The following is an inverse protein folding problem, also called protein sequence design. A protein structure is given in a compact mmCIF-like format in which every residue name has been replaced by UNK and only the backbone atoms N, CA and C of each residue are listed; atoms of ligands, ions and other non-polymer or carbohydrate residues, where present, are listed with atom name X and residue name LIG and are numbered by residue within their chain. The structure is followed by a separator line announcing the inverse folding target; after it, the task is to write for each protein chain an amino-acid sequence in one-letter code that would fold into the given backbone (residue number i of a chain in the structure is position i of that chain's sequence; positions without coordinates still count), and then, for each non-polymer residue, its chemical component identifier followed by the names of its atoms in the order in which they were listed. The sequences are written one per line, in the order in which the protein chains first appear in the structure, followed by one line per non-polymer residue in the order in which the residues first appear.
data_IF_440309784895
#
_entry.id   IF_440309784895
#
_cell.length_a   1.000
_cell.length_b   1.000
_cell.length_c   1.000
_cell.angle_alpha   90.00
_cell.angle_beta   90.00
_cell.angle_gamma   90.00
#
_symmetry.space_group_name_H-M   'P 1'
#
loop_
_entity.id
_entity.type
_entity.pdbx_description
1 polymer ?
#
# COMPACT_ATOMS: atom_id res chain seq x y z
N UNK A 1 24.88 6.83 23.28
CA UNK A 1 23.61 7.45 22.20
C UNK A 1 23.58 8.61 22.14
N UNK A 2 24.37 10.05 22.53
CA UNK A 2 24.39 11.20 22.46
C UNK A 2 25.59 11.93 21.32
N UNK A 3 26.25 11.21 20.95
CA UNK A 3 27.51 11.36 19.83
C UNK A 3 27.33 11.25 18.52
N UNK A 4 26.27 10.16 18.27
CA UNK A 4 26.31 9.96 17.07
C UNK A 4 25.13 10.84 15.82
N UNK A 5 24.21 11.64 16.76
CA UNK A 5 23.09 12.43 16.68
C UNK A 5 24.12 14.29 16.46
N UNK A 6 25.49 14.00 17.45
CA UNK A 6 26.40 15.32 16.84
C UNK A 6 26.99 15.01 15.77
N UNK A 7 27.45 14.19 15.45
CA UNK A 7 27.97 13.65 14.34
C UNK A 7 27.38 14.03 12.94
N UNK A 8 26.34 13.33 12.73
CA UNK A 8 25.21 13.18 11.50
C UNK A 8 24.87 15.22 11.29
N UNK A 9 24.74 16.32 12.48
CA UNK A 9 24.44 17.22 12.37
C UNK A 9 25.36 17.95 12.55
N UNK A 10 26.95 17.67 12.79
CA UNK A 10 28.11 18.48 11.74
C UNK A 10 28.33 18.01 10.76
N UNK A 11 28.02 16.57 10.21
CA UNK A 11 28.68 16.54 8.57
C UNK A 11 27.37 17.81 7.90
N UNK A 12 25.77 18.09 8.13
CA UNK A 12 25.15 19.22 7.37
C UNK A 12 25.67 20.06 7.52
N UNK A 13 26.27 20.60 8.40
CA UNK A 13 26.87 22.20 8.93
C UNK A 13 28.21 22.30 8.17
N UNK A 14 29.08 20.97 7.87
CA UNK A 14 30.18 21.10 6.94
C UNK A 14 29.94 21.50 5.56
N UNK A 15 28.61 20.75 5.30
CA UNK A 15 28.20 21.02 3.69
C UNK A 15 27.78 22.16 3.19
N UNK A 16 27.41 23.08 4.63
CA UNK A 16 26.89 24.55 4.12
C UNK A 16 27.89 25.53 4.40
N UNK A 17 29.35 25.13 4.63
CA UNK A 17 30.85 26.29 4.67
C UNK A 17 32.00 24.99 4.54
N UNK A 18 31.70 24.05 2.94
CA UNK A 18 32.93 24.30 2.13
C UNK A 18 33.10 24.38 0.56
N UNK A 19 34.16 25.13 0.88
CA UNK A 19 34.97 25.88 -0.66
C UNK A 19 34.36 24.77 -1.76
N UNK A 20 33.74 25.48 -2.90
CA UNK A 20 33.66 25.32 -4.13
C UNK A 20 35.17 23.92 -4.13
N UNK A 21 34.89 22.67 -4.57
CA UNK A 21 35.81 21.71 -4.96
C UNK A 21 36.25 20.97 -3.92
N UNK A 22 35.96 21.27 -2.66
CA UNK A 22 36.04 20.52 -1.46
C UNK A 22 34.95 19.02 -1.76
N UNK A 23 36.72 17.88 -1.50
CA UNK A 23 36.18 16.60 -0.77
C UNK A 23 36.24 16.01 0.32
N UNK A 24 35.54 15.76 0.98
CA UNK A 24 34.99 14.99 2.33
C UNK A 24 35.28 13.36 2.15
N UNK A 25 36.25 13.17 2.42
CA UNK A 25 36.35 11.75 2.49
C UNK A 25 36.36 11.39 3.93
N UNK A 26 34.91 10.35 4.20
CA UNK A 26 34.68 9.56 5.40
C UNK A 26 35.15 8.35 5.26
N UNK A 27 35.28 7.46 6.21
CA UNK A 27 35.82 6.25 6.21
C UNK A 27 34.78 5.29 5.33
N UNK A 28 33.94 5.78 4.49
CA UNK A 28 33.20 4.84 3.94
C UNK A 28 32.64 5.23 3.12
N UNK A 29 32.13 6.80 2.78
CA UNK A 29 32.14 7.59 1.86
C UNK A 29 32.68 8.72 1.31
N UNK A 30 32.33 9.17 0.02
CA UNK A 30 32.94 10.05 -0.33
C UNK A 30 31.92 11.13 -0.85
N UNK A 31 32.27 12.64 0.17
CA UNK A 31 31.28 13.61 -0.43
C UNK A 31 31.85 14.84 -1.51
N UNK A 32 31.28 14.57 -2.49
CA UNK A 32 32.06 15.55 -3.83
C UNK A 32 31.28 16.92 -4.21
N UNK A 33 31.71 17.95 -3.87
CA UNK A 33 31.51 19.51 -4.48
C UNK A 33 32.30 19.79 -5.79
N UNK A 34 31.52 19.94 -6.83
CA UNK A 34 31.85 20.42 -7.66
C UNK A 34 31.88 21.44 -8.26
N UNK A 35 32.26 22.14 -9.09
CA UNK A 35 32.85 23.30 -9.48
C UNK A 35 31.50 24.08 -9.64
N UNK A 36 30.17 23.26 -10.74
CA UNK A 36 28.71 23.67 -10.87
C UNK A 36 27.92 24.04 -9.60
N UNK A 37 28.67 23.57 -8.15
CA UNK A 37 27.66 23.46 -7.27
C UNK A 37 27.44 22.22 -6.85
N UNK A 38 27.20 21.54 -7.93
CA UNK A 38 26.28 19.81 -7.66
C UNK A 38 26.89 19.17 -6.52
N UNK A 39 26.83 18.26 -5.84
CA UNK A 39 26.80 17.57 -4.67
C UNK A 39 26.78 15.64 -4.90
N UNK A 40 28.33 15.12 -5.17
CA UNK A 40 28.12 14.28 -5.65
C UNK A 40 28.63 12.70 -4.52
N UNK A 41 27.01 12.10 -4.17
CA UNK A 41 27.98 10.90 -2.94
C UNK A 41 28.58 9.96 -3.66
N UNK A 42 30.02 9.45 -3.36
CA UNK A 42 30.28 8.11 -4.20
C UNK A 42 30.17 6.71 -3.20
N UNK A 43 29.93 5.66 -3.19
CA UNK A 43 29.94 4.61 -2.37
C UNK A 43 28.65 4.22 -2.36
N UNK A 44 28.37 3.29 -0.94
CA UNK A 44 27.36 3.15 -0.13
C UNK A 44 26.86 3.92 0.40
N UNK A 45 26.46 5.22 0.76
CA UNK A 45 26.36 6.17 0.55
C UNK A 45 24.91 5.99 2.15
N UNK A 46 25.16 5.48 2.74
CA UNK A 46 24.28 5.28 4.16
C UNK A 46 23.43 6.38 4.68
N UNK A 47 22.53 7.34 3.95
CA UNK A 47 21.80 8.28 4.88
C UNK A 47 20.14 7.72 5.82
N UNK A 48 20.85 8.11 7.16
CA UNK A 48 19.83 8.14 8.07
C UNK A 48 19.44 9.65 8.87
N UNK A 49 17.89 9.12 9.31
CA UNK A 49 17.30 10.93 9.55
C UNK A 49 18.03 11.94 9.21
N UNK A 50 17.08 11.88 8.09
CA UNK A 50 17.08 13.51 7.20
C UNK A 50 15.73 13.47 6.97
N UNK A 51 15.64 14.71 7.49
CA UNK A 51 14.16 15.68 7.10
C UNK A 51 14.34 16.55 6.12
N UNK A 52 13.96 15.89 4.59
CA UNK A 52 14.10 17.08 3.32
C UNK A 52 13.01 18.08 3.57
N UNK A 53 12.91 19.48 4.82
CA UNK A 53 11.71 19.69 5.17
C UNK A 53 12.09 21.21 4.20
N UNK A 54 11.09 21.87 3.19
CA UNK A 54 11.39 23.23 2.88
C UNK A 54 12.89 23.25 1.87
N UNK A 55 13.30 22.32 1.49
CA UNK A 55 14.37 22.02 1.04
C UNK A 55 13.84 21.97 -0.59
N UNK A 56 14.89 23.08 -1.58
CA UNK A 56 15.00 22.87 -2.72
C UNK A 56 16.29 22.38 -3.40
N UNK A 57 16.05 21.15 -3.94
CA UNK A 57 17.29 20.57 -4.31
C UNK A 57 17.10 20.12 -6.17
N UNK A 58 18.21 20.69 -6.82
CA UNK A 58 18.34 20.97 -7.89
C UNK A 58 19.76 20.15 -8.59
N UNK A 59 19.32 19.41 -9.78
CA UNK A 59 20.89 18.77 -10.39
C UNK A 59 21.98 17.97 -9.15
N UNK A 60 20.90 17.24 -8.07
CA UNK A 60 21.70 16.50 -7.16
C UNK A 60 21.98 14.95 -7.61
N UNK A 61 23.35 14.20 -7.30
CA UNK A 61 23.18 12.75 -7.44
C UNK A 61 23.31 12.22 -6.44
N UNK A 62 22.54 11.66 -6.69
CA UNK A 62 21.85 10.22 -5.43
C UNK A 62 21.92 9.29 -5.82
N UNK A 63 23.05 9.08 -6.87
CA UNK A 63 23.28 7.27 -7.28
C UNK A 63 23.56 6.32 -6.50
N UNK A 64 23.39 4.95 -6.27
CA UNK A 64 23.62 4.04 -5.49
C UNK A 64 23.57 4.64 -3.84
N UNK A 65 23.08 5.32 -3.72
CA UNK A 65 22.70 6.05 -2.25
C UNK A 65 21.49 4.96 -1.38
N UNK A 66 21.84 4.44 -0.29
CA UNK A 66 21.00 3.72 0.58
C UNK A 66 20.19 5.05 1.56
N UNK A 67 19.22 5.33 1.65
CA UNK A 67 18.39 6.51 2.64
C UNK A 67 17.73 5.54 3.54
N UNK A 68 17.83 5.49 4.63
CA UNK A 68 17.19 4.83 5.56
C UNK A 68 16.59 5.55 6.79
N UNK A 69 15.36 5.38 7.18
CA UNK A 69 14.51 5.87 8.13
C UNK A 69 14.67 7.65 7.50
N UNK A 70 14.76 7.90 6.43
CA UNK A 70 13.91 9.47 5.90
C UNK A 70 12.60 9.60 5.37
N UNK A 71 12.96 11.03 6.13
CA UNK A 71 11.35 11.59 5.28
C UNK A 71 11.41 12.97 4.89
N UNK A 72 11.42 12.89 3.48
CA UNK A 72 10.92 13.50 2.27
C UNK A 72 9.77 14.74 2.41
N UNK A 73 9.64 15.42 2.75
CA UNK A 73 8.00 15.73 3.23
C UNK A 73 7.65 16.54 2.44
N UNK A 74 6.57 17.19 2.44
CA UNK A 74 5.40 17.53 1.57
C UNK A 74 5.65 19.37 1.16
N UNK A 75 7.42 19.51 1.14
CA UNK A 75 7.63 20.41 0.89
C UNK A 75 9.54 20.77 0.46
N UNK A 76 9.63 19.35 0.32
CA UNK A 76 10.77 19.14 -0.94
C UNK A 76 10.17 19.24 -2.40
N UNK A 77 11.17 19.85 -2.71
CA UNK A 77 11.33 19.93 -4.31
C UNK A 77 12.21 19.55 -4.61
N UNK A 78 11.89 18.62 -5.53
CA UNK A 78 13.20 17.72 -6.44
C UNK A 78 13.12 17.80 -7.51
N UNK A 79 14.30 18.62 -8.02
CA UNK A 79 14.14 18.48 -10.16
C UNK A 79 15.21 18.70 -10.65
N UNK A 80 15.48 17.62 -11.52
CA UNK A 80 16.42 16.93 -12.42
C UNK A 80 17.88 16.10 -11.39
N UNK A 81 17.44 15.92 -10.10
CA UNK A 81 18.17 14.45 -9.33
C UNK A 81 17.93 13.38 -9.97
N UNK A 82 19.15 12.72 -9.94
CA UNK A 82 19.45 11.60 -9.96
C UNK A 82 19.85 10.30 -8.75
N UNK A 83 18.64 9.02 -9.15
CA UNK A 83 18.69 8.47 -7.65
C UNK A 83 18.80 6.82 -8.06
N UNK A 84 19.66 6.63 -9.76
CA UNK A 84 19.80 5.81 -9.81
C UNK A 84 20.44 4.48 -9.42
N UNK A 85 19.85 3.17 -8.79
CA UNK A 85 20.11 2.46 -8.05
C UNK A 85 19.97 2.60 -6.36
N UNK A 86 19.50 3.94 -6.15
CA UNK A 86 18.99 4.14 -5.10
C UNK A 86 18.18 3.01 -4.35
N UNK A 87 18.27 2.79 -3.20
CA UNK A 87 17.21 2.42 -1.96
C UNK A 87 16.99 3.28 -0.92
N UNK A 88 15.79 2.95 -0.94
CA UNK A 88 15.35 3.54 0.30
C UNK A 88 14.36 2.58 1.03
N UNK A 89 14.78 2.33 2.67
CA UNK A 89 14.43 1.77 3.28
C UNK A 89 13.68 2.36 4.10
N UNK A 90 12.93 1.67 5.07
CA UNK A 90 12.07 2.10 6.65
C UNK A 90 11.84 3.56 6.64
N UNK A 91 11.92 4.42 4.99
CA UNK A 91 11.47 5.72 5.14
C UNK A 91 10.00 6.13 4.91
N UNK A 92 9.64 7.48 4.77
CA UNK A 92 8.58 8.02 3.64
C UNK A 92 8.93 8.82 3.13
N UNK A 93 8.01 8.59 1.77
CA UNK A 93 8.31 9.85 0.66
C UNK A 93 6.63 10.72 0.93
N UNK A 94 6.85 11.41 1.45
CA UNK A 94 5.37 11.94 1.48
C UNK A 94 5.37 13.38 0.26
N UNK A 95 4.71 12.76 -0.65
CA UNK A 95 4.46 13.79 -1.29
C UNK A 95 3.40 13.92 -1.99
N UNK A 96 2.51 15.01 -1.63
CA UNK A 96 1.30 15.40 -1.99
C UNK A 96 0.90 16.26 -3.48
N UNK A 97 2.62 16.93 -4.10
CA UNK A 97 2.22 17.78 -5.21
C UNK A 97 2.85 16.93 -6.62
N UNK A 98 2.08 16.81 -7.71
CA UNK A 98 2.58 15.90 -8.33
C UNK A 98 4.08 16.75 -9.53
N UNK A 99 4.33 18.14 -9.10
CA UNK A 99 5.38 18.54 -9.52
C UNK A 99 7.07 17.83 -9.08
N UNK A 100 6.81 17.07 -8.03
CA UNK A 100 8.20 17.21 -6.86
C UNK A 100 9.08 16.35 -7.49
N UNK A 101 8.61 15.35 -8.45
CA UNK A 101 9.98 14.78 -9.05
C UNK A 101 10.31 15.45 -10.45
N UNK A 102 10.10 16.30 -11.09
CA UNK A 102 10.07 16.59 -12.33
C UNK A 102 11.67 16.45 -13.08
N UNK A 103 11.31 15.67 -13.76
CA UNK A 103 13.04 15.56 -14.88
C UNK A 103 13.83 14.78 -13.61
N UNK A 104 13.81 13.53 -12.75
CA UNK A 104 14.08 13.04 -11.44
C UNK A 104 14.72 11.71 -12.41
N UNK A 105 15.60 11.14 -12.42
CA UNK A 105 16.00 9.58 -12.90
C UNK A 105 16.45 8.99 -11.40
N UNK A 106 15.10 7.63 -11.68
CA UNK A 106 15.00 6.63 -10.73
C UNK A 106 15.22 5.29 -11.34
N UNK A 107 15.96 5.60 -11.95
CA UNK A 107 16.28 4.07 -13.64
C UNK A 107 17.07 3.02 -11.82
N UNK A 108 16.30 1.69 -11.65
CA UNK A 108 16.57 0.84 -11.26
C UNK A 108 16.67 1.11 -9.52
N UNK A 109 16.11 2.22 -8.88
CA UNK A 109 15.44 2.25 -7.54
C UNK A 109 15.03 1.56 -7.28
N UNK A 110 15.15 1.28 -6.09
CA UNK A 110 14.35 0.43 -4.98
C UNK A 110 13.63 0.81 -3.88
N UNK A 111 12.51 0.71 -3.25
CA UNK A 111 12.03 1.28 -2.64
C UNK A 111 10.76 -0.21 -1.95
N UNK A 112 11.64 0.19 -0.57
CA UNK A 112 10.97 -0.42 0.29
C UNK A 112 10.82 0.53 1.72
N UNK A 113 9.86 1.04 2.03
CA UNK A 113 9.18 2.22 2.25
C UNK A 113 7.83 1.70 3.24
N UNK A 114 7.93 2.36 4.06
CA UNK A 114 6.59 2.64 4.39
C UNK A 114 5.54 3.40 3.63
N UNK A 115 5.88 4.57 3.27
CA UNK A 115 5.06 5.24 2.54
C UNK A 115 5.58 5.67 1.31
N UNK A 116 4.48 5.56 -0.04
CA UNK A 116 5.08 6.42 -1.20
C UNK A 116 4.26 6.93 -1.36
N UNK A 117 3.98 8.17 -1.25
CA UNK A 117 2.20 9.12 -2.14
C UNK A 117 3.03 9.80 -3.44
N UNK A 118 2.11 9.76 -4.30
CA UNK A 118 1.54 10.66 -5.26
C UNK A 118 2.96 10.13 -6.52
N UNK A 119 3.87 9.30 -6.81
CA UNK A 119 4.52 8.76 -7.40
C UNK A 119 3.70 8.98 -8.68
N UNK A 120 4.29 9.70 -9.83
CA UNK A 120 3.71 9.26 -11.45
C UNK A 120 4.07 7.97 -11.92
N UNK A 121 3.55 7.47 -12.54
CA UNK A 121 3.84 6.55 -13.17
C UNK A 121 4.80 6.31 -14.52
N UNK A 122 5.44 7.39 -14.72
CA UNK A 122 6.58 7.63 -15.56
C UNK A 122 7.78 7.63 -14.71
N UNK A 123 7.88 8.09 -13.34
CA UNK A 123 8.48 7.39 -12.33
C UNK A 123 8.90 6.39 -11.77
N UNK A 124 7.60 5.75 -11.68
CA UNK A 124 7.20 4.34 -11.16
C UNK A 124 8.06 3.29 -11.86
N UNK A 125 7.80 3.31 -13.45
CA UNK A 125 8.33 2.22 -14.21
C UNK A 125 9.78 2.27 -15.04
N UNK A 126 10.63 3.16 -13.57
CA UNK A 126 11.99 3.19 -14.15
C UNK A 126 12.50 2.39 -12.57
N UNK A 127 11.55 2.06 -11.98
CA UNK A 127 12.45 1.81 -10.37
C UNK A 127 12.25 -0.06 -10.68
N UNK A 128 13.39 -0.74 -9.71
CA UNK A 128 13.08 -2.02 -9.44
C UNK A 128 11.98 -2.56 -9.14
N UNK A 129 10.87 -2.22 -8.22
CA UNK A 129 9.97 -2.66 -7.75
C UNK A 129 9.06 -2.77 -9.55
N UNK A 130 8.95 -1.61 -9.93
CA UNK A 130 8.02 -2.28 -11.62
C UNK A 130 8.60 -3.40 -12.17
N UNK A 131 10.22 -3.10 -12.28
CA UNK A 131 11.04 -4.99 -12.83
C UNK A 131 10.59 -5.61 -12.21
N UNK A 132 10.65 -5.87 -11.54
CA UNK A 132 10.15 -7.16 -10.92
C UNK A 132 8.97 -7.63 -10.18
N UNK A 133 7.72 -6.36 -10.48
CA UNK A 133 6.67 -6.63 -10.28
C UNK A 133 5.95 -6.64 -8.56
N UNK A 134 6.94 -5.99 -8.07
CA UNK A 134 6.39 -6.00 -5.94
C UNK A 134 6.33 -4.96 -5.81
N UNK A 135 4.94 -4.58 -5.44
CA UNK A 135 4.87 -3.67 -4.52
C UNK A 135 4.78 -4.28 -2.85
N UNK A 136 5.66 -4.17 -2.36
CA UNK A 136 6.42 -4.70 -0.74
C UNK A 136 6.61 -3.63 -0.21
N UNK A 137 5.69 -2.54 0.58
CA UNK A 137 6.06 -1.27 0.78
C UNK A 137 4.54 -0.99 2.37
N UNK A 138 4.71 -0.20 3.02
CA UNK A 138 3.31 0.14 3.93
C UNK A 138 2.15 1.09 3.05
N UNK A 139 2.65 2.00 2.65
CA UNK A 139 1.25 2.65 1.29
C UNK A 139 2.22 2.98 0.10
N UNK A 140 0.73 3.00 -1.13
CA UNK A 140 1.21 3.22 -2.55
C UNK A 140 0.28 4.18 -3.06
N UNK A 141 0.64 5.22 -3.01
CA UNK A 141 -0.58 6.26 -3.89
C UNK A 141 0.45 7.00 -5.28
N UNK A 142 -0.70 7.57 -6.12
CA UNK A 142 -0.39 8.23 -7.45
C UNK A 142 -1.86 7.76 -7.84
N UNK A 143 -1.46 8.40 -9.23
CA UNK A 143 -2.82 8.86 -10.75
C UNK A 143 -1.87 7.19 -11.72
N UNK A 144 -2.37 6.56 -11.48
CA UNK A 144 -2.11 4.85 -12.05
C UNK A 144 -3.63 4.14 -13.37
N UNK A 145 -4.33 5.40 -13.51
CA UNK A 145 -5.04 5.67 -14.83
C UNK A 145 -4.95 4.52 -16.07
N UNK A 146 -5.15 3.87 -16.09
CA UNK A 146 -5.09 2.33 -16.80
C UNK A 146 -3.68 1.58 -17.11
N UNK A 147 -3.13 1.95 -15.62
CA UNK A 147 -2.38 1.21 -15.39
C UNK A 147 -2.03 0.09 -15.65
N UNK A 148 -1.09 -0.78 -15.95
CA UNK A 148 -0.89 -2.60 -16.29
C UNK A 148 -0.38 -3.00 -14.82
N UNK A 149 -1.35 -3.35 -13.65
CA UNK A 149 -0.65 -4.11 -12.77
C UNK A 149 -0.57 -5.60 -12.59
N UNK A 150 -0.78 -6.02 -13.87
CA UNK A 150 -0.77 -7.49 -14.45
C UNK A 150 0.80 -8.03 -13.88
N UNK A 151 0.47 -9.32 -13.56
CA UNK A 151 1.51 -10.55 -12.70
C UNK A 151 2.31 -10.03 -11.34
N UNK A 152 1.58 -8.70 -10.82
CA UNK A 152 1.90 -8.18 -9.48
C UNK A 152 1.75 -8.90 -8.13
N UNK A 153 2.71 -8.91 -7.64
CA UNK A 153 2.79 -9.18 -5.83
C UNK A 153 2.13 -7.99 -5.42
N UNK A 154 1.16 -7.27 -4.41
CA UNK A 154 0.89 -6.27 -4.11
C UNK A 154 0.67 -6.88 -2.76
N UNK A 155 1.32 -6.28 -1.97
CA UNK A 155 1.45 -6.37 -0.20
C UNK A 155 1.47 -4.74 0.88
N UNK A 156 0.53 -3.91 -0.06
CA UNK A 156 0.53 -2.73 0.62
C UNK A 156 -0.58 -2.12 0.61
N UNK A 157 -0.91 -1.22 1.15
CA UNK A 157 -1.92 0.03 1.64
C UNK A 157 -2.01 0.60 0.00
N UNK A 158 -2.46 0.42 -1.03
CA UNK A 158 -2.70 0.19 -2.14
C UNK A 158 -4.37 1.34 -2.33
N UNK A 159 -3.74 2.38 -2.57
CA UNK A 159 -4.51 4.08 -2.80
C UNK A 159 -4.09 5.26 -3.95
N UNK A 160 -4.27 4.05 -5.34
CA UNK A 160 -4.04 4.99 -5.99
C UNK A 160 -5.35 5.24 -7.35
N UNK A 161 -5.61 6.71 -7.64
CA UNK A 161 -6.44 6.10 -8.87
C UNK A 161 -6.71 5.28 -9.55
N UNK A 162 -7.08 4.29 -9.85
CA UNK A 162 -6.83 3.22 -10.65
C UNK A 162 -8.10 2.97 -11.98
N UNK A 163 -8.77 4.05 -12.06
CA UNK A 163 -9.77 4.16 -13.25
C UNK A 163 -9.13 3.34 -14.55
N UNK A 164 -9.85 2.06 -14.98
CA UNK A 164 -9.43 1.91 -16.20
C UNK A 164 -7.78 0.46 -15.70
N UNK A 165 -7.02 0.49 -14.65
CA UNK A 165 -6.23 -0.08 -14.74
C UNK A 165 -6.53 -1.31 -14.45
N UNK A 166 -5.34 -2.36 -15.06
CA UNK A 166 -5.29 -4.12 -15.41
C UNK A 166 -4.69 -4.55 -14.03
N UNK A 167 -4.99 -5.41 -13.44
CA UNK A 167 -4.94 -6.16 -12.68
C UNK A 167 -4.80 -8.32 -13.07
N UNK A 168 -4.66 -8.28 -13.88
CA UNK A 168 -4.67 -9.56 -15.13
C UNK A 168 -3.68 -10.54 -14.07
N UNK A 169 -3.86 -11.60 -13.04
CA UNK A 169 -3.00 -12.49 -12.43
C UNK A 169 -2.50 -11.75 -11.54
N UNK A 170 -2.47 -10.65 -11.01
CA UNK A 170 -1.83 -9.65 -10.05
C UNK A 170 -2.48 -10.19 -8.58
N UNK A 171 -1.66 -10.37 -7.59
CA UNK A 171 -2.03 -11.27 -6.07
C UNK A 171 -1.70 -10.01 -5.35
N UNK A 172 -3.04 -10.31 -4.20
CA UNK A 172 -3.18 -9.17 -2.81
C UNK A 172 -2.30 -10.36 -2.07
N UNK A 173 -1.62 -9.89 -0.62
CA UNK A 173 -1.28 -10.28 0.11
C UNK A 173 -1.07 -9.42 1.11
N UNK A 174 -1.35 -9.25 2.31
CA UNK A 174 -1.54 -8.28 3.82
C UNK A 174 -2.00 -6.49 3.14
N UNK A 175 -2.47 -6.56 2.18
CA UNK A 175 -3.25 -5.34 1.37
C UNK A 175 -3.89 -4.84 1.73
N UNK A 176 -4.29 -3.37 1.80
CA UNK A 176 -5.44 -2.84 1.72
C UNK A 176 -5.70 -2.08 0.50
N UNK A 177 -7.08 -2.69 0.18
CA UNK A 177 -7.91 -2.07 -1.73
C UNK A 177 -8.36 -1.33 -1.12
N UNK A 178 -8.51 -0.25 -2.18
CA UNK A 178 -9.31 1.10 -2.39
C UNK A 178 -10.75 0.34 -2.34
N UNK A 179 -11.57 1.63 -1.83
CA UNK A 179 -13.13 0.96 -2.36
C UNK A 179 -13.91 1.86 -3.68
N UNK A 180 -12.81 2.06 -4.26
CA UNK A 180 -13.22 1.98 -5.58
C UNK A 180 -12.59 1.02 -6.89
N UNK A 181 -12.10 0.27 -6.44
CA UNK A 181 -11.69 -1.41 -7.24
C UNK A 181 -13.16 -2.01 -7.36
N UNK A 182 -13.33 -2.34 -8.56
CA UNK A 182 -14.50 -2.63 -9.45
C UNK A 182 -14.44 -3.96 -9.07
N UNK A 183 -15.46 -4.52 -9.50
CA UNK A 183 -16.04 -6.06 -9.21
C UNK A 183 -14.81 -6.92 -10.37
N UNK A 184 -14.70 -6.13 -12.10
CA UNK A 184 -14.30 -6.43 -13.13
C UNK A 184 -12.22 -6.44 -12.74
N UNK A 185 -12.10 -5.66 -12.17
CA UNK A 185 -11.00 -5.64 -11.55
C UNK A 185 -10.64 -6.64 -10.59
N UNK A 186 -11.86 -7.26 -9.43
CA UNK A 186 -11.24 -8.21 -8.96
C UNK A 186 -11.16 -9.40 -9.53
N UNK A 187 -12.39 -9.83 -10.47
CA UNK A 187 -12.12 -10.85 -11.31
C UNK A 187 -10.41 -11.11 -11.91
N UNK A 188 -10.10 -10.12 -12.42
CA UNK A 188 -8.68 -10.21 -13.16
C UNK A 188 -8.03 -10.51 -12.08
N UNK A 189 -7.92 -10.51 -10.81
CA UNK A 189 -6.92 -10.86 -10.16
C UNK A 189 -6.61 -13.02 -9.86
N UNK A 190 -5.30 -13.32 -9.39
CA UNK A 190 -5.46 -14.68 -9.09
C UNK A 190 -6.04 -14.93 -7.57
N UNK A 191 -5.91 -14.24 -6.72
CA UNK A 191 -7.05 -14.42 -5.24
C UNK A 191 -8.39 -14.41 -5.83
N UNK A 192 -8.80 -14.40 -6.44
CA UNK A 192 -10.72 -14.09 -7.10
C UNK A 192 -10.38 -15.59 -7.77
N UNK A 193 -9.55 -15.69 -9.18
CA UNK A 193 -9.75 -17.02 -9.54
C UNK A 193 -8.90 -18.39 -8.69
N UNK A 194 -8.33 -17.95 -7.33
CA UNK A 194 -8.12 -19.12 -7.01
C UNK A 194 -9.37 -19.09 -6.22
N UNK A 195 -10.08 -18.56 -5.81
CA UNK A 195 -11.07 -18.46 -4.46
C UNK A 195 -10.05 -18.20 -3.13
N UNK A 196 -9.02 -17.60 -2.65
CA UNK A 196 -8.47 -17.47 -1.82
C UNK A 196 -7.87 -15.99 -1.37
N UNK A 197 -8.40 -15.54 -0.84
CA UNK A 197 -7.94 -14.03 -0.26
C UNK A 197 -7.06 -14.23 1.36
N UNK A 198 -6.44 -13.82 1.59
CA UNK A 198 -5.55 -13.55 3.04
C UNK A 198 -4.96 -12.23 3.42
N UNK A 199 -5.64 -11.59 4.65
CA UNK A 199 -5.22 -10.83 5.10
C UNK A 199 -5.15 -9.14 4.21
N UNK A 200 -6.24 -9.49 3.24
CA UNK A 200 -6.42 -8.74 2.53
C UNK A 200 -7.64 -7.30 3.48
N UNK A 201 -7.46 -5.95 3.46
CA UNK A 201 -8.84 -5.45 4.29
C UNK A 201 -9.66 -4.41 2.81
N UNK A 202 -10.62 -4.62 2.51
CA UNK A 202 -11.40 -3.56 1.29
C UNK A 202 -11.99 -2.57 2.27
N UNK A 203 -11.46 -1.01 2.08
CA UNK A 203 -11.34 0.03 2.56
C UNK A 203 -12.62 0.16 1.99
N UNK A 204 -13.32 1.12 3.17
CA UNK A 204 -14.82 1.43 2.82
C UNK A 204 -15.12 3.43 2.02
N UNK A 205 -15.92 3.36 1.01
CA UNK A 205 -15.24 4.56 0.03
C UNK A 205 -16.05 5.53 1.18
N UNK A 206 -17.21 5.28 2.56
CA UNK A 206 -17.26 6.53 3.00
C UNK A 206 -17.28 7.60 3.43
N UNK A 207 -15.72 7.06 3.43
CA UNK A 207 -14.47 8.56 4.19
C UNK A 207 -14.19 9.88 2.91
N UNK A 208 -14.55 9.02 1.46
CA UNK A 208 -13.70 10.12 0.53
C UNK A 208 -14.59 10.03 -0.65
N UNK A 209 -15.97 11.04 -0.70
CA UNK A 209 -16.50 11.73 -1.90
C UNK A 209 -18.58 10.80 -2.42
N UNK A 210 -18.79 11.72 -2.78
CA UNK A 210 -20.19 12.04 -3.79
C UNK A 210 -20.25 10.82 -5.07
N UNK A 211 -19.57 10.01 -5.18
CA UNK A 211 -19.65 8.97 -5.86
C UNK A 211 -19.02 7.36 -5.00
N UNK A 212 -20.29 7.00 -4.32
CA UNK A 212 -20.33 5.67 -4.32
C UNK A 212 -20.31 4.74 -5.33
N UNK A 213 -19.07 3.86 -5.91
CA UNK A 213 -18.87 2.79 -7.06
C UNK A 213 -20.24 1.88 -5.90
N UNK A 214 -20.86 1.44 -7.13
CA UNK A 214 -21.62 -0.02 -6.71
C UNK A 214 -20.77 -0.78 -5.58
N UNK A 215 -21.12 -1.38 -4.72
CA UNK A 215 -21.05 -2.15 -4.15
C UNK A 215 -19.66 -3.36 -4.07
N UNK A 216 -18.53 -3.44 -4.15
CA UNK A 216 -17.72 -4.32 -4.67
C UNK A 216 -18.31 -5.37 -4.50
N UNK A 217 -19.08 -5.88 -3.51
CA UNK A 217 -19.66 -7.24 -3.26
C UNK A 217 -20.82 -7.99 -3.60
N UNK A 218 -21.78 -6.92 -3.99
CA UNK A 218 -23.37 -7.18 -4.63
C UNK A 218 -23.57 -7.64 -5.72
N UNK A 219 -23.86 -8.85 -5.26
CA UNK A 219 -24.44 -10.01 -6.71
C UNK A 219 -23.62 -10.37 -7.37
N UNK A 220 -21.68 -10.50 -6.13
CA UNK A 220 -20.86 -11.12 -6.73
C UNK A 220 -21.02 -12.68 -6.31
N UNK A 221 -20.18 -13.27 -7.14
CA UNK A 221 -20.59 -14.92 -6.58
C UNK A 221 -18.82 -15.37 -6.20
N UNK A 222 -19.00 -15.44 -4.69
CA UNK A 222 -18.05 -15.81 -3.94
C UNK A 222 -17.90 -17.02 -3.07
N UNK A 223 -18.88 -18.08 -3.79
CA UNK A 223 -18.87 -19.17 -3.55
C UNK A 223 -17.87 -20.16 -3.46
N UNK A 224 -17.64 -21.01 -2.31
CA UNK A 224 -16.80 -21.66 -2.13
C UNK A 224 -15.24 -20.99 -2.09
N UNK A 225 -14.83 -19.69 -1.98
CA UNK A 225 -13.91 -19.10 -1.82
C UNK A 225 -13.38 -19.04 -0.19
N UNK A 226 -12.45 -18.46 0.22
CA UNK A 226 -12.23 -18.54 1.47
C UNK A 226 -11.53 -17.34 1.55
N UNK A 227 -11.72 -16.69 2.61
CA UNK A 227 -11.92 -15.09 3.42
C UNK A 227 -10.92 -15.24 4.66
N UNK A 228 -9.20 -15.30 4.64
CA UNK A 228 -8.59 -15.57 5.81
C UNK A 228 -7.93 -14.32 6.58
N UNK A 229 -8.62 -14.17 7.72
CA UNK A 229 -8.00 -12.53 8.61
C UNK A 229 -8.26 -11.65 7.73
N UNK A 230 -9.41 -11.59 6.36
CA UNK A 230 -9.49 -10.27 5.90
C UNK A 230 -10.49 -9.15 6.87
N UNK A 231 -10.44 -8.36 6.09
CA UNK A 231 -11.63 -7.16 6.53
C UNK A 231 -12.65 -6.82 5.41
N UNK A 232 -13.86 -7.12 5.61
CA UNK A 232 -14.71 -7.20 4.71
C UNK A 232 -16.02 -5.13 4.92
N UNK A 233 -16.11 -5.32 4.16
CA UNK A 233 -16.81 -3.80 3.90
C UNK A 233 -17.53 -3.74 2.82
N UNK A 234 -18.87 -2.81 2.21
CA UNK A 234 -19.66 -2.60 1.69
C UNK A 234 -21.30 -3.62 1.72
N UNK A 235 -21.78 -3.08 0.89
CA UNK A 235 -23.25 -4.52 0.32
C UNK A 235 -23.04 -5.56 0.44
N UNK A 236 -23.48 -6.37 1.02
CA UNK A 236 -23.45 -7.94 -0.16
C UNK A 236 -24.97 -8.52 -0.52
N UNK A 237 -25.84 -7.66 -0.98
CA UNK A 237 -26.94 -7.69 -1.48
C UNK A 237 -26.81 -8.77 -3.01
N UNK A 238 -27.82 -9.43 -2.47
CA UNK A 238 -27.79 -10.73 -3.81
C UNK A 238 -26.26 -11.78 -4.47
N UNK A 239 -25.10 -11.02 -2.95
CA UNK A 239 -24.31 -11.73 -2.86
C UNK A 239 -24.01 -13.37 -2.95
N UNK A 240 -23.56 -14.47 -4.04
CA UNK A 240 -23.74 -15.70 -3.67
C UNK A 240 -22.32 -16.12 -2.56
N UNK A 241 -23.06 -16.86 -1.33
CA UNK A 241 -21.86 -16.82 -0.45
C UNK A 241 -22.25 -18.93 0.01
N UNK A 242 -22.80 -19.89 -0.82
CA UNK A 242 -22.45 -20.57 -0.70
C UNK A 242 -21.08 -21.41 -0.55
N UNK A 243 -21.30 -22.31 0.65
CA UNK A 243 -19.80 -23.02 1.47
C UNK A 243 -18.65 -21.57 1.20
N UNK A 244 -18.80 -20.33 1.43
CA UNK A 244 -17.66 -19.83 1.86
C UNK A 244 -16.72 -19.83 2.85
N UNK A 245 -15.87 -19.50 3.11
CA UNK A 245 -15.21 -19.86 4.53
C UNK A 245 -14.43 -18.29 4.80
N UNK A 246 -15.04 -18.06 6.14
CA UNK A 246 -14.63 -16.97 6.57
C UNK A 246 -14.08 -16.99 8.03
N UNK A 247 -12.76 -17.11 7.98
CA UNK A 247 -11.50 -17.58 9.28
C UNK A 247 -10.82 -16.36 9.75
N UNK A 248 -11.56 -16.12 10.82
CA UNK A 248 -10.37 -14.55 11.63
C UNK A 248 -10.84 -13.34 10.56
N UNK A 249 -11.77 -13.59 10.07
CA UNK A 249 -12.10 -12.19 9.38
C UNK A 249 -13.48 -11.63 10.10
N UNK A 250 -13.12 -9.79 9.77
CA UNK A 250 -13.91 -9.30 10.24
C UNK A 250 -14.61 -8.64 9.38
N UNK A 251 -16.75 -9.05 9.17
CA UNK A 251 -17.31 -9.00 8.39
C UNK A 251 -18.80 -7.57 9.36
N UNK A 252 -18.16 -7.18 10.58
CA UNK A 252 -18.96 -6.27 11.39
C UNK A 252 -19.63 -4.93 10.80
N UNK A 253 -19.08 -4.59 9.97
CA UNK A 253 -19.47 -3.18 8.76
C UNK A 253 -20.13 -3.97 7.44
N UNK A 254 -20.37 -4.99 7.23
CA UNK A 254 -20.78 -5.09 5.94
C UNK A 254 -22.69 -5.05 6.30
N UNK A 255 -23.16 -4.59 5.18
CA UNK A 255 -24.35 -4.46 4.84
C UNK A 255 -25.25 -5.09 4.31
N UNK A 256 -26.32 -5.00 3.59
CA UNK A 256 -27.40 -6.63 3.21
C UNK A 256 -27.32 -7.50 3.07
N UNK A 257 -26.71 -8.24 3.84
CA UNK A 257 -26.32 -9.75 4.55
C UNK A 257 -27.97 -10.47 5.28
N UNK A 258 -28.12 -10.92 4.54
CA UNK A 258 -29.36 -12.16 5.02
C UNK A 258 -28.37 -13.13 5.75
N UNK A 259 -29.95 -13.61 6.97
CA UNK A 259 -29.70 -14.97 7.21
C UNK A 259 -29.34 -15.89 6.46
N UNK A 260 -30.30 -16.16 5.50
CA UNK A 260 -30.04 -16.95 4.51
C UNK A 260 -28.46 -17.75 3.52
N UNK A 261 -27.85 -16.38 3.51
CA UNK A 261 -26.66 -16.38 2.57
C UNK A 261 -25.83 -16.55 4.03
N UNK A 262 -25.62 -16.10 5.41
CA UNK A 262 -25.11 -16.70 6.19
C UNK A 262 -25.21 -18.31 6.38
N UNK A 263 -26.30 -18.24 6.67
CA UNK A 263 -26.44 -20.31 6.32
C UNK A 263 -25.88 -21.29 5.17
N UNK A 264 -25.74 -20.43 4.67
CA UNK A 264 -25.46 -20.79 3.26
C UNK A 264 -23.98 -20.95 3.10
N UNK A 265 -23.05 -20.19 4.40
CA UNK A 265 -21.72 -20.11 4.52
C UNK A 265 -21.52 -21.61 4.74
N UNK A 266 -20.50 -22.14 4.47
CA UNK A 266 -19.38 -23.27 5.20
C UNK A 266 -18.99 -23.05 7.14
N UNK A 267 -19.17 -21.43 7.54
CA UNK A 267 -19.12 -21.34 9.16
C UNK A 267 -20.07 -21.72 9.61
N UNK A 268 -21.15 -21.69 8.54
CA UNK A 268 -22.89 -21.90 9.71
C UNK A 268 -22.60 -23.39 9.87
N UNK A 269 -22.72 -23.87 8.52
CA UNK A 269 -22.91 -25.75 8.37
C UNK A 269 -21.88 -26.67 9.06
N UNK A 270 -20.81 -25.66 9.59
CA UNK A 270 -19.87 -26.28 10.85
C UNK A 270 -19.96 -26.17 12.11
N UNK A 271 -20.47 -24.95 12.34
CA UNK A 271 -20.97 -24.64 14.02
C UNK A 271 -19.47 -23.50 14.24
N UNK A 272 -19.05 -23.08 13.06
CA UNK A 272 -17.98 -22.43 13.27
C UNK A 272 -17.70 -20.74 12.87
N UNK A 273 -19.10 -20.39 13.34
CA UNK A 273 -19.49 -19.06 13.45
C UNK A 273 -19.07 -17.77 14.70
N UNK A 274 -18.26 -18.26 15.57
CA UNK A 274 -17.51 -17.74 16.50
C UNK A 274 -15.93 -18.04 15.97
N UNK A 275 -15.54 -17.86 14.14
CA UNK A 275 -14.33 -17.57 13.75
C UNK A 275 -14.32 -16.43 12.96
N UNK A 276 -15.29 -15.52 12.84
CA UNK A 276 -15.30 -14.06 12.15
C UNK A 276 -16.45 -13.15 13.08
N UNK A 277 -15.81 -12.18 12.99
CA UNK A 277 -17.35 -11.10 13.08
C UNK A 277 -18.34 -10.73 12.14
N UNK A 278 -19.57 -10.94 12.65
CA UNK A 278 -20.82 -10.56 11.97
C UNK A 278 -21.19 -9.31 12.23
N UNK A 279 -22.15 -8.53 11.47
CA UNK A 279 -22.82 -7.09 11.84
C UNK A 279 -23.87 -8.10 12.79
N UNK A 280 -23.73 -6.74 13.65
CA UNK A 280 -25.04 -6.93 15.02
C UNK A 280 -26.21 -7.47 14.49
N UNK A 281 -27.15 -7.14 13.47
CA UNK A 281 -28.31 -7.66 13.39
C UNK A 281 -28.09 -9.27 12.69
N UNK A 282 -27.14 -9.77 12.21
CA UNK A 282 -26.75 -10.73 12.12
C UNK A 282 -27.04 -11.19 13.13
N UNK A 283 -25.82 -11.22 14.42
CA UNK A 283 -25.46 -12.07 15.53
C UNK A 283 -27.28 -12.30 16.30
N UNK A 284 -28.08 -10.81 16.33
CA UNK A 284 -29.21 -11.44 16.84
C UNK A 284 -30.23 -12.15 16.48
N UNK A 285 -30.42 -11.91 14.45
CA UNK A 285 -30.89 -12.80 14.32
C UNK A 285 -30.59 -14.44 13.84
N UNK A 286 -29.54 -14.71 14.54
CA UNK A 286 -28.75 -16.12 15.19
C UNK A 286 -29.26 -16.75 16.15
N UNK A 287 -29.13 -15.74 17.05
CA UNK A 287 -29.60 -16.07 19.11
C UNK A 287 -30.90 -15.72 18.90
N UNK A 288 -32.23 -15.54 18.07
CA UNK A 288 -33.48 -15.98 17.92
C UNK A 288 -33.42 -16.97 17.36
N UNK A 289 -33.04 -17.54 16.60
CA UNK A 289 -32.79 -19.01 15.79
C UNK A 289 -32.88 -19.92 16.59
N UNK A 290 -31.36 -20.04 17.56
CA UNK A 290 -31.12 -20.63 19.06
C UNK A 290 -32.12 -21.06 19.90
N UNK A 291 -31.96 -20.02 20.11
CA UNK A 291 -33.36 -19.44 20.96
C UNK A 291 -35.19 -20.27 20.44
N UNK A 292 -35.16 -20.43 19.37
CA UNK A 292 -36.79 -20.96 19.25
C UNK A 292 -36.44 -22.51 18.91
N UNK A 293 -35.33 -22.84 18.59
CA UNK A 293 -34.28 -24.63 18.00
C UNK A 293 -34.99 -25.13 19.52
N UNK A 294 -34.44 -24.52 20.45
CA UNK A 294 -34.18 -24.44 22.19
C UNK A 294 -35.53 -24.75 22.99
N UNK A 295 -36.41 -24.04 22.03
CA UNK A 295 -38.28 -24.09 22.91
C UNK A 295 -38.88 -25.28 22.04
N UNK A 296 -38.68 -25.20 20.63
CA UNK A 296 -39.25 -26.85 20.07
C UNK A 296 -38.78 -28.04 20.87
N UNK A 297 -37.01 -28.32 20.99
CA UNK A 297 -36.65 -29.20 21.53
C UNK A 297 -37.16 -29.69 23.51
N UNK A 298 -38.02 -28.63 23.98
CA UNK A 298 -38.69 -28.44 25.22
C UNK A 298 -39.66 -28.94 25.26
N UNK A 299 -40.65 -28.80 24.26
CA UNK A 299 -42.10 -29.42 23.63
C UNK A 299 -42.00 -31.14 23.28
#
# INVERSE_FOLDING_TARGET
MKTKAFFDMFLILCLFVMPAEAQLTLPRNTIRIDLDGSLHFGGDYFLRLEFFEDSELYDYNFDDATFQYIKVDELAYLEHCSFKNAVFWDGQILMRNKRRFKDCDFTNAYFRTNFILSISPDVFVQTRNYQLKELKMGAFSGDFENFDFSDYEISCSFCPSITGAKFENAHFRKASIPAYFTQEQLKQTRNYRNGIFTEIQFLDPHRYAEYVPESLFRELDISNMSFSNCRLRGSFSGTNMTDTVFTESDLSTVEDLTLEQVKSTWNYKAGRMSLCKWPEYIEKALEEEEKAKAQEEKK
#
